data_IF_519637641355
#
_entry.id   IF_519637641355
#
_cell.length_a   1.000
_cell.length_b   1.000
_cell.length_c   1.000
_cell.angle_alpha   90.00
_cell.angle_beta   90.00
_cell.angle_gamma   90.00
#
_symmetry.space_group_name_H-M   'P 1'
#
loop_
_entity.id
_entity.type
_entity.pdbx_description
1 polymer ?
#
# COMPACT_ATOMS: atom_id res chain seq x y z
N UNK A 1 -7.49 16.67 -3.54
CA UNK A 1 -7.25 18.10 -2.94
C UNK A 1 -7.17 18.64 -2.05
N UNK A 2 -7.98 17.91 -0.60
CA UNK A 2 -8.12 17.74 0.24
C UNK A 2 -6.76 17.66 1.23
N UNK A 3 -5.94 17.46 0.82
CA UNK A 3 -4.49 16.74 1.09
C UNK A 3 -3.14 17.97 1.21
N UNK A 4 -3.66 18.47 0.25
CA UNK A 4 -2.78 20.17 0.01
C UNK A 4 -3.01 20.76 1.06
N UNK A 5 -4.26 21.29 1.66
CA UNK A 5 -4.67 22.18 2.68
C UNK A 5 -3.88 21.74 3.98
N UNK A 6 -3.85 20.58 4.49
CA UNK A 6 -3.66 20.11 5.50
C UNK A 6 -1.85 20.45 6.27
N UNK A 7 -0.84 20.02 4.87
CA UNK A 7 -0.03 20.64 5.43
C UNK A 7 0.49 21.53 4.82
N UNK A 8 -0.03 22.63 4.09
CA UNK A 8 0.42 23.94 4.40
C UNK A 8 0.17 24.74 5.60
N UNK A 9 -1.21 24.28 6.16
CA UNK A 9 -1.28 24.99 7.27
C UNK A 9 -0.75 24.42 8.50
N UNK A 10 -0.29 23.69 8.47
CA UNK A 10 0.93 22.92 9.03
C UNK A 10 1.94 23.09 9.19
N UNK A 11 2.34 23.65 8.39
CA UNK A 11 3.80 24.64 7.87
C UNK A 11 3.74 25.97 8.62
N UNK A 12 2.36 26.71 7.91
CA UNK A 12 1.89 27.90 8.89
C UNK A 12 1.94 27.96 10.56
N UNK A 13 1.71 27.07 10.96
CA UNK A 13 1.49 26.73 12.02
C UNK A 13 3.06 26.60 12.70
N UNK A 14 3.77 25.63 12.15
CA UNK A 14 5.04 25.74 12.53
C UNK A 14 5.80 27.24 12.74
N UNK A 15 5.50 27.79 11.21
CA UNK A 15 6.25 29.00 11.41
C UNK A 15 5.92 29.67 12.20
N UNK A 16 4.74 30.09 13.01
CA UNK A 16 4.32 31.04 14.44
C UNK A 16 4.73 30.36 15.15
N UNK A 17 4.73 29.13 15.56
CA UNK A 17 5.65 28.41 16.71
C UNK A 17 6.67 28.81 16.85
N UNK A 18 7.52 28.76 15.74
CA UNK A 18 8.73 29.05 15.55
C UNK A 18 9.30 30.27 14.98
N UNK A 19 9.50 31.86 15.48
CA UNK A 19 9.79 32.85 14.84
C UNK A 19 11.19 32.73 14.46
N UNK A 20 11.46 33.04 13.19
CA UNK A 20 12.63 33.15 13.02
C UNK A 20 13.55 32.20 12.56
N UNK A 21 12.79 30.74 12.49
CA UNK A 21 13.66 29.77 12.45
C UNK A 21 13.49 29.49 10.81
N UNK A 22 14.14 28.77 10.14
CA UNK A 22 13.64 28.67 8.65
C UNK A 22 12.65 27.34 8.71
N UNK A 23 12.04 26.85 7.33
CA UNK A 23 10.65 26.13 7.62
C UNK A 23 11.20 25.55 6.09
N UNK A 24 11.15 25.02 6.03
CA UNK A 24 11.10 24.30 4.30
C UNK A 24 10.37 22.75 4.07
N UNK A 25 9.46 23.46 3.33
CA UNK A 25 8.25 22.47 2.73
C UNK A 25 8.90 21.61 1.85
N UNK A 26 9.11 20.07 1.92
CA UNK A 26 9.27 19.21 0.85
C UNK A 26 7.86 18.42 0.74
N UNK A 27 6.68 18.63 -0.14
CA UNK A 27 5.47 17.83 -0.31
C UNK A 27 5.13 18.72 -1.83
N UNK A 28 4.19 17.18 -1.99
CA UNK A 28 3.78 17.78 -3.39
C UNK A 28 4.51 17.57 -4.60
N UNK A 29 4.31 18.99 -5.39
CA UNK A 29 5.45 19.31 -6.61
C UNK A 29 6.73 19.83 -6.04
N UNK A 30 6.95 20.26 -4.98
CA UNK A 30 8.31 20.93 -4.18
C UNK A 30 8.56 19.78 -3.39
N UNK A 31 9.40 18.76 -4.19
CA UNK A 31 10.36 17.45 -3.32
C UNK A 31 11.37 17.83 -3.47
N UNK A 32 12.68 17.77 -2.42
CA UNK A 32 13.76 18.10 -2.09
C UNK A 32 14.44 17.09 -1.90
N UNK A 33 15.78 16.22 -2.71
CA UNK A 33 16.29 15.46 -2.49
C UNK A 33 17.14 15.63 -0.91
N UNK A 34 17.75 17.12 -1.49
CA UNK A 34 18.58 17.28 -0.45
C UNK A 34 18.78 18.43 -0.12
N UNK A 35 18.52 18.60 1.39
CA UNK A 35 18.58 20.49 2.57
C UNK A 35 20.39 20.36 2.89
N UNK A 36 20.75 21.48 2.95
CA UNK A 36 21.77 21.94 3.51
C UNK A 36 21.73 22.13 5.17
N UNK A 37 22.75 22.00 5.77
CA UNK A 37 23.19 21.99 7.11
C UNK A 37 23.04 23.23 8.03
N UNK A 38 22.18 24.15 7.22
CA UNK A 38 21.94 25.38 8.07
C UNK A 38 20.55 24.70 9.20
N UNK A 39 20.69 25.09 10.35
CA UNK A 39 19.58 25.04 11.33
C UNK A 39 18.03 25.43 10.28
N UNK A 40 17.42 24.26 10.39
CA UNK A 40 15.87 24.45 9.68
C UNK A 40 14.90 23.75 10.62
N UNK A 41 13.47 24.24 10.33
CA UNK A 41 12.69 22.93 10.19
C UNK A 41 12.19 22.01 9.14
N UNK A 42 12.29 21.25 8.95
CA UNK A 42 12.41 20.34 7.44
C UNK A 42 10.30 19.66 7.79
N UNK A 43 9.47 19.98 7.26
CA UNK A 43 8.31 19.06 6.58
C UNK A 43 8.25 18.49 5.65
N UNK A 44 7.73 17.48 5.64
CA UNK A 44 7.85 16.48 4.63
C UNK A 44 6.34 15.99 4.51
N UNK A 45 6.17 15.23 3.79
CA UNK A 45 5.26 14.07 3.20
C UNK A 45 5.72 12.83 3.20
N UNK A 46 5.58 11.55 3.37
CA UNK A 46 6.01 10.54 3.50
C UNK A 46 6.73 10.13 2.03
N UNK A 47 7.63 9.76 1.59
CA UNK A 47 8.70 9.58 0.60
C UNK A 47 9.22 11.07 -0.10
N UNK A 48 8.88 12.54 0.94
CA UNK A 48 9.25 13.48 0.27
C UNK A 48 10.73 14.27 1.03
N UNK A 49 10.89 13.64 2.01
CA UNK A 49 11.74 14.16 2.96
C UNK A 49 13.40 13.87 2.37
N UNK A 50 13.63 15.32 2.47
CA UNK A 50 14.92 15.35 1.65
C UNK A 50 16.39 14.82 3.21
N UNK A 51 17.23 14.35 2.42
CA UNK A 51 18.46 14.21 2.76
C UNK A 51 19.56 15.08 3.23
N UNK A 52 19.20 14.54 4.55
CA UNK A 52 20.98 15.52 5.49
C UNK A 52 22.86 14.72 4.86
N UNK A 53 23.36 15.84 5.08
CA UNK A 53 24.64 14.88 5.22
C UNK A 53 25.10 14.33 6.79
N UNK A 54 24.66 14.99 7.76
CA UNK A 54 25.05 14.65 9.34
C UNK A 54 23.79 13.46 9.38
N UNK A 55 22.44 13.31 8.89
CA UNK A 55 21.39 13.35 9.36
C UNK A 55 20.46 14.24 10.63
N UNK A 56 19.36 14.32 10.40
CA UNK A 56 18.64 15.31 11.45
C UNK A 56 18.83 15.03 12.78
N UNK A 57 19.27 16.14 13.51
CA UNK A 57 19.23 16.54 14.64
C UNK A 57 17.97 15.96 15.37
N UNK A 58 16.69 16.11 15.43
CA UNK A 58 15.65 15.48 15.68
C UNK A 58 14.57 14.55 14.46
N UNK A 59 13.86 13.92 14.40
CA UNK A 59 13.00 13.28 13.76
C UNK A 59 11.79 13.20 14.46
N UNK A 60 10.55 13.99 13.94
CA UNK A 60 9.12 13.63 14.54
C UNK A 60 8.51 12.94 13.45
N UNK A 61 7.66 11.71 13.93
CA UNK A 61 6.62 11.39 13.06
C UNK A 61 5.37 11.81 13.32
N UNK A 62 4.37 12.44 12.69
CA UNK A 62 3.06 12.77 13.43
C UNK A 62 2.00 11.57 12.39
N UNK A 63 0.92 12.19 13.37
CA UNK A 63 -0.19 11.11 12.78
C UNK A 63 0.14 9.29 12.52
N UNK A 64 0.91 8.92 13.74
CA UNK A 64 1.15 7.70 13.25
C UNK A 64 0.20 6.90 13.44
N UNK A 65 -1.14 6.85 13.46
CA UNK A 65 -2.46 6.15 13.58
C UNK A 65 -3.11 5.91 11.89
N UNK A 66 -2.30 7.18 11.42
CA UNK A 66 -3.42 7.18 10.05
C UNK A 66 -2.57 6.34 9.16
N UNK A 67 -1.37 6.40 8.85
CA UNK A 67 -0.61 5.59 8.45
C UNK A 67 -0.91 3.67 8.17
N UNK A 68 -1.47 3.47 9.64
CA UNK A 68 -1.86 2.02 10.24
C UNK A 68 -3.52 2.38 9.62
N UNK A 69 -4.27 2.87 9.22
CA UNK A 69 -5.66 3.02 9.18
C UNK A 69 -5.97 2.72 8.02
N UNK A 70 -4.85 1.94 7.32
CA UNK A 70 -4.96 2.24 5.80
C UNK A 70 -5.77 0.62 5.58
N UNK A 71 -7.19 0.31 4.61
CA UNK A 71 -7.47 -0.79 4.64
C UNK A 71 -6.93 -1.65 3.09
N UNK A 72 -5.79 -1.08 3.01
CA UNK A 72 -5.11 -1.94 1.68
C UNK A 72 -4.25 -3.04 2.18
N UNK A 73 -4.23 -3.98 1.35
CA UNK A 73 -3.34 -5.17 1.60
C UNK A 73 -2.15 -5.09 2.27
N UNK A 74 -1.27 -3.82 1.71
CA UNK A 74 0.19 -3.35 2.35
C UNK A 74 0.28 -2.27 2.81
N UNK A 75 -0.80 -1.76 4.13
CA UNK A 75 -0.69 -1.23 4.32
C UNK A 75 0.18 -0.83 5.55
N UNK A 76 -0.13 -2.07 6.46
CA UNK A 76 0.69 -2.29 7.20
C UNK A 76 2.73 -2.66 7.03
N UNK A 77 2.90 -3.48 6.14
CA UNK A 77 4.21 -3.21 5.13
C UNK A 77 5.02 -1.77 4.88
N UNK A 78 3.78 -1.10 3.88
CA UNK A 78 4.17 0.63 4.05
C UNK A 78 4.14 1.37 5.32
N UNK A 79 3.62 1.03 6.36
CA UNK A 79 3.70 1.67 7.42
C UNK A 79 5.15 1.55 8.27
N UNK A 80 5.46 0.56 7.97
CA UNK A 80 6.88 -0.19 8.32
C UNK A 80 8.20 0.60 7.90
N UNK A 81 7.82 0.67 6.75
CA UNK A 81 8.71 1.13 6.07
C UNK A 81 8.89 2.76 6.13
N UNK A 82 7.85 3.39 5.76
CA UNK A 82 7.82 4.78 6.22
C UNK A 82 8.18 4.98 7.62
N UNK A 83 8.03 4.44 8.67
CA UNK A 83 8.17 5.01 10.22
C UNK A 83 10.13 4.27 10.44
N UNK A 84 10.23 3.13 10.10
CA UNK A 84 11.72 3.21 9.74
C UNK A 84 12.96 3.52 9.31
N UNK A 85 12.50 4.02 7.75
CA UNK A 85 13.49 4.84 6.84
C UNK A 85 13.38 6.10 7.66
N UNK A 86 12.25 6.62 8.12
CA UNK A 86 12.17 8.68 8.79
C UNK A 86 12.72 8.37 10.07
N UNK A 87 12.86 7.39 11.20
CA UNK A 87 13.62 7.44 11.92
C UNK A 87 15.41 7.32 11.23
N UNK A 88 15.87 5.99 10.62
CA UNK A 88 17.00 6.31 10.41
C UNK A 88 17.45 7.49 9.25
N UNK A 89 17.20 8.45 9.39
CA UNK A 89 17.46 9.64 8.51
C UNK A 89 17.65 10.32 10.18
N UNK A 90 17.59 10.21 11.60
CA UNK A 90 18.37 10.99 12.28
C UNK A 90 19.67 10.61 12.39
N UNK A 91 20.65 11.71 13.14
CA UNK A 91 21.69 11.47 13.27
C UNK A 91 22.27 10.66 14.61
N UNK A 92 23.59 9.74 14.83
CA UNK A 92 23.09 9.08 15.79
C UNK A 92 23.53 10.49 17.03
N UNK A 93 23.16 9.00 18.02
CA UNK A 93 22.70 10.04 19.60
C UNK A 93 21.68 10.87 19.51
N UNK A 94 20.76 10.92 18.59
CA UNK A 94 19.59 12.11 18.68
C UNK A 94 17.68 11.34 19.04
N UNK A 95 17.35 12.26 19.21
CA UNK A 95 15.55 11.45 19.89
C UNK A 95 14.70 11.67 18.37
N UNK A 96 13.97 10.47 18.43
CA UNK A 96 13.31 10.60 17.15
C UNK A 96 11.53 10.38 18.17
N UNK A 97 10.86 11.38 17.65
CA UNK A 97 9.52 11.13 18.44
C UNK A 97 8.63 10.44 17.13
N UNK A 98 7.48 9.66 18.06
CA UNK A 98 6.78 8.89 16.93
C UNK A 98 5.19 9.08 17.93
N UNK A 99 4.64 10.06 17.16
CA UNK A 99 2.69 9.92 17.63
C UNK A 99 1.94 9.32 17.58
N UNK A 100 1.95 8.06 18.33
CA UNK A 100 1.12 7.12 18.27
C UNK A 100 1.26 6.37 19.56
N UNK A 101 0.21 5.18 19.47
CA UNK A 101 -0.29 4.61 21.10
C UNK A 101 0.97 4.07 21.21
N UNK A 102 1.23 4.19 22.63
CA UNK A 102 2.57 3.71 23.09
C UNK A 102 2.33 1.94 23.26
N UNK A 103 1.18 1.41 23.28
CA UNK A 103 0.83 0.41 23.39
C UNK A 103 0.81 -0.96 21.98
N UNK A 104 1.30 0.44 20.58
CA UNK A 104 1.28 -0.36 19.45
C UNK A 104 2.56 -1.04 19.70
N UNK A 105 2.62 -2.72 18.74
CA UNK A 105 3.61 -3.38 18.77
C UNK A 105 4.62 -2.75 18.13
N UNK A 106 4.91 -1.70 17.17
CA UNK A 106 5.58 -1.51 16.06
C UNK A 106 6.43 -0.03 16.93
N UNK A 107 6.26 0.35 18.09
CA UNK A 107 7.17 1.19 18.87
C UNK A 107 8.01 0.48 19.53
N UNK A 108 8.03 -0.91 19.53
CA UNK A 108 8.89 -1.89 20.67
C UNK A 108 9.55 -2.66 19.29
N UNK A 109 9.27 -2.31 17.87
CA UNK A 109 10.19 -2.64 16.59
C UNK A 109 11.20 -1.52 16.85
N UNK A 110 10.38 -0.34 16.87
CA UNK A 110 11.38 0.91 16.37
C UNK A 110 12.51 0.55 17.50
N UNK A 111 11.86 1.08 18.94
CA UNK A 111 13.30 0.93 20.39
C UNK A 111 14.19 -0.02 20.15
N UNK A 112 13.53 -1.76 19.25
CA UNK A 112 14.62 -2.54 19.04
C UNK A 112 15.47 -2.45 17.96
N UNK A 113 14.80 -1.80 17.17
CA UNK A 113 15.26 -1.77 15.69
C UNK A 113 15.49 -3.38 15.01
N UNK A 114 14.39 -3.91 14.83
CA UNK A 114 13.75 -5.36 14.79
C UNK A 114 12.65 -5.48 13.70
N UNK A 115 13.17 -5.39 12.71
CA UNK A 115 11.89 -5.04 11.52
C UNK A 115 11.14 -6.57 11.71
N UNK A 116 11.67 -7.32 11.89
CA UNK A 116 11.27 -8.97 11.31
C UNK A 116 10.41 -9.96 12.21
N UNK A 117 9.92 -8.92 13.42
CA UNK A 117 9.10 -9.95 13.97
C UNK A 117 7.61 -9.50 13.68
N UNK A 118 7.26 -8.47 13.57
CA UNK A 118 5.88 -7.90 13.05
C UNK A 118 5.69 -8.35 11.90
N UNK A 119 6.77 -8.62 10.58
CA UNK A 119 6.83 -8.94 9.45
C UNK A 119 6.44 -10.39 9.28
N UNK A 120 7.24 -11.42 10.35
CA UNK A 120 6.91 -12.76 10.72
C UNK A 120 5.19 -13.12 11.37
N UNK A 121 4.57 -11.72 11.88
CA UNK A 121 3.53 -12.35 12.58
C UNK A 121 1.96 -11.68 11.21
N UNK A 122 2.34 -11.32 10.25
CA UNK A 122 1.93 -10.67 8.88
C UNK A 122 1.62 -11.45 7.82
N UNK A 123 2.93 -12.00 7.83
CA UNK A 123 2.89 -13.50 7.07
C UNK A 123 1.98 -14.50 7.40
N UNK A 124 2.56 -14.93 8.80
CA UNK A 124 1.68 -16.30 9.39
C UNK A 124 0.20 -15.65 8.99
N UNK A 125 -0.44 -14.55 9.21
CA UNK A 125 -1.57 -14.23 9.03
C UNK A 125 -2.58 -13.95 7.47
N UNK A 126 -1.20 -13.62 6.63
CA UNK A 126 -1.50 -14.15 5.34
C UNK A 126 -1.56 -15.19 4.98
N UNK A 127 -0.64 -16.27 5.34
CA UNK A 127 -0.87 -17.56 5.34
C UNK A 127 -2.52 -18.09 5.55
N UNK A 128 -2.66 -17.93 6.57
CA UNK A 128 -3.67 -18.20 7.58
C UNK A 128 -5.29 -17.55 6.75
N UNK A 129 -5.17 -16.50 6.40
CA UNK A 129 -5.93 -16.00 5.53
C UNK A 129 -6.19 -15.87 3.99
N UNK A 130 -5.35 -16.82 3.35
CA UNK A 130 -5.25 -17.22 1.68
C UNK A 130 -4.66 -15.65 1.15
N UNK A 131 -4.28 -14.98 1.70
CA UNK A 131 -3.22 -13.96 0.94
C UNK A 131 -2.02 -13.75 0.35
N UNK A 132 -1.23 -13.16 -0.49
CA UNK A 132 -0.25 -12.57 -0.93
C UNK A 132 0.69 -12.45 -0.06
N UNK A 133 1.99 -13.36 -0.01
CA UNK A 133 2.58 -13.46 -1.09
C UNK A 133 2.26 -15.31 -1.07
N UNK A 134 1.34 -16.00 -0.40
CA UNK A 134 1.09 -17.48 -0.38
C UNK A 134 0.18 -17.98 -1.34
N UNK A 135 -0.41 -16.48 -1.84
CA UNK A 135 -1.63 -16.86 -2.39
C UNK A 135 -1.68 -16.07 -3.57
N UNK A 136 -1.96 -16.58 -4.89
CA UNK A 136 -1.58 -16.07 -6.35
C UNK A 136 -3.44 -15.00 -6.25
N UNK A 137 -3.18 -13.99 -6.85
CA UNK A 137 -4.23 -12.98 -6.75
C UNK A 137 -4.53 -12.45 -8.43
N UNK A 138 -5.81 -12.46 -8.76
CA UNK A 138 -6.07 -12.19 -10.62
C UNK A 138 -7.17 -11.44 -10.34
N UNK A 139 -7.35 -10.02 -10.91
CA UNK A 139 -8.16 -9.23 -10.53
C UNK A 139 -8.47 -8.55 -11.52
N UNK A 140 -10.05 -8.75 -12.19
CA UNK A 140 -10.36 -8.32 -13.38
C UNK A 140 -11.18 -7.19 -13.19
N UNK A 141 -11.10 -5.89 -13.39
CA UNK A 141 -12.33 -4.38 -13.33
C UNK A 141 -12.82 -4.39 -14.94
N UNK A 142 -13.90 -3.77 -14.77
CA UNK A 142 -14.52 -3.29 -16.30
C UNK A 142 -15.99 -2.98 -15.88
N UNK A 143 -16.97 -3.06 -16.36
CA UNK A 143 -18.41 -3.06 -16.80
C UNK A 143 -18.75 -3.84 -15.77
N UNK A 144 -19.45 -3.38 -15.06
CA UNK A 144 -20.58 -4.25 -14.23
C UNK A 144 -21.25 -5.38 -15.28
N UNK A 145 -21.36 -5.28 -16.06
CA UNK A 145 -22.54 -6.63 -17.17
C UNK A 145 -21.35 -7.51 -17.68
N UNK A 146 -20.45 -6.55 -18.45
CA UNK A 146 -19.02 -7.91 -18.33
C UNK A 146 -18.00 -8.28 -17.33
N UNK A 147 -18.08 -8.20 -16.36
CA UNK A 147 -17.72 -8.83 -15.16
C UNK A 147 -19.05 -9.73 -14.60
N UNK A 148 -19.75 -9.55 -14.34
CA UNK A 148 -21.10 -10.61 -13.65
C UNK A 148 -20.86 -11.33 -14.91
N UNK A 149 -21.08 -11.59 -16.38
CA UNK A 149 -20.65 -12.37 -17.56
C UNK A 149 -19.51 -13.49 -17.10
N UNK A 150 -18.28 -12.77 -17.15
CA UNK A 150 -17.24 -13.07 -16.74
C UNK A 150 -17.22 -13.94 -15.37
N UNK A 151 -17.21 -13.39 -14.65
CA UNK A 151 -17.80 -14.35 -13.26
C UNK A 151 -18.88 -15.67 -13.13
N UNK A 152 -19.38 -15.60 -13.93
CA UNK A 152 -20.59 -16.87 -14.56
C UNK A 152 -20.52 -17.62 -15.44
N UNK A 153 -19.21 -17.17 -16.37
CA UNK A 153 -18.11 -18.24 -16.98
C UNK A 153 -16.83 -19.21 -16.14
N UNK A 154 -16.60 -18.15 -15.02
CA UNK A 154 -15.76 -18.47 -13.85
C UNK A 154 -16.26 -19.93 -13.28
N UNK A 155 -17.60 -19.27 -12.46
CA UNK A 155 -18.00 -20.28 -11.75
C UNK A 155 -18.70 -22.10 -12.62
N UNK A 156 -18.95 -21.58 -13.94
CA UNK A 156 -19.11 -22.73 -14.73
C UNK A 156 -18.00 -23.41 -15.35
N UNK A 157 -16.88 -22.93 -15.36
CA UNK A 157 -15.71 -23.45 -15.27
C UNK A 157 -15.08 -24.02 -13.98
N UNK A 158 -15.54 -23.73 -13.17
CA UNK A 158 -15.11 -24.42 -11.59
C UNK A 158 -15.87 -25.65 -11.68
N UNK A 159 -17.35 -25.42 -11.80
CA UNK A 159 -18.22 -26.82 -11.67
C UNK A 159 -17.80 -27.87 -13.03
N UNK A 160 -17.38 -27.73 -13.70
CA UNK A 160 -16.89 -27.93 -15.13
C UNK A 160 -15.42 -29.27 -15.14
N UNK A 161 -14.96 -28.63 -13.52
CA UNK A 161 -13.72 -28.62 -12.66
C UNK A 161 -12.34 -28.61 -14.10
N UNK A 162 -12.52 -27.12 -15.03
CA UNK A 162 -11.49 -26.75 -15.70
C UNK A 162 -11.10 -25.63 -14.78
N UNK A 163 -11.29 -25.29 -13.78
CA UNK A 163 -10.21 -24.63 -12.88
C UNK A 163 -9.09 -25.29 -11.98
N UNK A 164 -8.17 -24.77 -11.42
CA UNK A 164 -7.48 -25.26 -10.52
C UNK A 164 -8.46 -25.85 -8.80
N UNK A 165 -8.36 -26.73 -8.52
CA UNK A 165 -9.09 -27.07 -7.21
C UNK A 165 -9.50 -26.07 -6.09
N UNK A 166 -8.27 -25.13 -6.03
CA UNK A 166 -8.70 -24.46 -4.61
C UNK A 166 -8.91 -22.47 -5.35
N UNK A 167 -9.36 -22.98 -6.76
CA UNK A 167 -9.02 -21.50 -6.68
C UNK A 167 -10.56 -21.02 -6.25
N UNK A 168 -10.92 -19.68 -5.80
CA UNK A 168 -11.71 -18.51 -4.69
C UNK A 168 -11.93 -17.80 -5.89
N UNK A 169 -13.58 -17.95 -6.50
CA UNK A 169 -14.16 -16.43 -7.03
C UNK A 169 -14.79 -15.73 -5.95
N UNK A 170 -13.83 -14.34 -6.22
CA UNK A 170 -14.77 -13.75 -4.94
C UNK A 170 -15.35 -12.38 -5.32
N UNK A 171 -16.73 -12.10 -5.76
CA UNK A 171 -16.97 -10.79 -6.05
C UNK A 171 -18.51 -11.80 -7.42
N UNK A 172 -18.63 -10.39 -8.23
CA UNK A 172 -18.75 -9.17 -8.58
C UNK A 172 -19.11 -8.74 -7.40
N UNK A 173 -17.96 -7.67 -7.02
CA UNK A 173 -18.36 -6.12 -6.45
C UNK A 173 -18.49 -5.19 -7.07
N UNK A 174 -19.50 -4.49 -6.90
CA UNK A 174 -19.56 -3.27 -7.35
C UNK A 174 -18.72 -1.96 -6.58
N UNK A 175 -18.04 -1.23 -7.62
CA UNK A 175 -17.14 0.06 -7.16
C UNK A 175 -18.15 1.49 -7.58
N UNK A 176 -19.32 1.53 -8.24
CA UNK A 176 -19.87 2.71 -8.29
C UNK A 176 -19.81 3.00 -9.97
N UNK A 177 -20.66 4.06 -10.40
CA UNK A 177 -20.39 4.10 -11.88
C UNK A 177 -21.05 3.38 -13.15
N UNK A 178 -20.83 1.95 -12.44
CA UNK A 178 -21.55 1.21 -13.58
C UNK A 178 -20.22 -0.42 -13.83
N UNK A 179 -19.07 0.56 -12.99
CA UNK A 179 -18.09 -0.77 -12.70
C UNK A 179 -17.97 -1.83 -11.80
N UNK A 180 -17.51 -2.94 -11.92
CA UNK A 180 -17.41 -3.64 -10.94
C UNK A 180 -15.87 -4.46 -11.22
N UNK A 181 -15.48 -5.49 -9.60
CA UNK A 181 -14.85 -6.05 -9.62
C UNK A 181 -14.77 -7.40 -9.18
N UNK A 182 -13.67 -8.62 -10.25
CA UNK A 182 -14.27 -10.03 -9.91
C UNK A 182 -12.75 -10.51 -9.53
N UNK A 183 -12.19 -10.64 -8.28
CA UNK A 183 -11.07 -11.30 -8.04
C UNK A 183 -11.15 -12.88 -7.83
N UNK A 184 -9.97 -13.44 -8.88
CA UNK A 184 -9.41 -14.95 -8.36
C UNK A 184 -8.35 -15.28 -7.27
N UNK A 185 -8.79 -15.82 -6.55
CA UNK A 185 -7.46 -16.39 -6.07
C UNK A 185 -7.24 -17.86 -5.65
N UNK A 186 -5.87 -18.35 -5.64
CA UNK A 186 -5.32 -19.69 -5.85
C UNK A 186 -3.79 -20.01 -5.05
N UNK A 187 -3.77 -21.33 -4.10
CA UNK A 187 -2.57 -21.40 -3.75
C UNK A 187 -1.18 -21.10 -4.95
N UNK A 188 -0.23 -20.57 -4.35
CA UNK A 188 0.87 -20.68 -5.15
C UNK A 188 1.50 -21.71 -6.10
N UNK A 189 1.13 -22.88 -5.79
CA UNK A 189 1.74 -24.08 -6.51
C UNK A 189 0.50 -24.33 -7.71
N UNK A 190 -0.67 -23.67 -7.23
CA UNK A 190 -1.72 -23.30 -8.82
C UNK A 190 -1.74 -22.74 -9.40
N UNK A 191 -1.06 -21.73 -9.40
CA UNK A 191 -0.72 -20.34 -9.93
C UNK A 191 -0.87 -20.05 -11.21
N UNK A 192 0.32 -21.41 -11.41
CA UNK A 192 0.60 -21.31 -13.20
C UNK A 192 -0.58 -21.71 -13.92
N UNK A 193 -1.38 -22.74 -13.53
CA UNK A 193 -2.41 -22.98 -13.94
C UNK A 193 -3.63 -22.31 -14.09
N UNK A 194 -3.81 -21.81 -13.19
CA UNK A 194 -4.56 -20.50 -13.33
C UNK A 194 -4.25 -19.45 -13.84
N UNK A 195 -3.22 -19.10 -14.11
CA UNK A 195 -2.65 -17.75 -14.91
C UNK A 195 -3.07 -18.57 -16.66
N UNK A 196 -2.82 -19.79 -16.95
CA UNK A 196 -2.90 -20.00 -18.01
C UNK A 196 -4.81 -20.46 -18.58
N UNK A 197 -4.95 -20.88 -17.51
CA UNK A 197 -6.78 -20.34 -17.56
C UNK A 197 -7.30 -18.99 -18.09
N UNK A 198 -6.69 -18.26 -17.20
CA UNK A 198 -7.00 -16.32 -17.46
C UNK A 198 -6.01 -15.74 -18.71
N UNK A 199 -5.16 -16.42 -19.39
CA UNK A 199 -5.10 -16.15 -20.28
C UNK A 199 -5.71 -16.35 -21.65
N UNK A 200 -6.08 -17.85 -21.18
CA UNK A 200 -7.10 -18.59 -22.46
C UNK A 200 -8.60 -17.49 -22.35
N UNK A 201 -9.21 -17.44 -21.49
CA UNK A 201 -10.40 -16.65 -21.27
C UNK A 201 -9.93 -15.20 -21.91
N UNK A 202 -9.23 -14.57 -21.71
CA UNK A 202 -8.91 -13.01 -22.21
C UNK A 202 -8.38 -13.05 -23.76
N UNK A 203 -7.52 -14.12 -24.11
CA UNK A 203 -7.72 -14.09 -25.85
C UNK A 203 -8.99 -14.78 -26.15
N UNK A 204 -10.01 -15.70 -25.53
CA UNK A 204 -10.96 -15.91 -26.25
C UNK A 204 -11.94 -14.75 -26.65
N UNK A 205 -11.92 -13.41 -25.38
CA UNK A 205 -12.37 -12.68 -24.96
C UNK A 205 -11.92 -11.48 -26.50
N UNK A 206 -10.89 -11.74 -26.49
CA UNK A 206 -10.17 -10.68 -27.45
C UNK A 206 -10.67 -11.27 -28.93
N UNK A 207 -10.42 -12.17 -29.39
CA UNK A 207 -11.10 -12.57 -30.45
C UNK A 207 -13.03 -12.71 -30.80
N UNK A 208 -13.33 -12.91 -29.36
CA UNK A 208 -14.69 -12.47 -29.82
C UNK A 208 -14.87 -10.60 -29.76
N UNK A 209 -14.11 -10.22 -29.89
CA UNK A 209 -14.39 -8.54 -29.83
C UNK A 209 -15.51 -7.77 -28.47
N UNK A 210 -15.12 -8.28 -27.52
CA UNK A 210 -15.66 -8.76 -26.28
C UNK A 210 -14.75 -7.26 -25.48
N UNK A 211 -15.36 -6.07 -24.93
CA UNK A 211 -15.44 -4.99 -24.77
C UNK A 211 -13.54 -5.28 -23.77
N UNK A 212 -12.35 -4.39 -23.67
CA UNK A 212 -11.40 -5.22 -23.09
C UNK A 212 -11.45 -4.44 -21.13
N UNK A 213 -11.23 -5.55 -20.97
CA UNK A 213 -11.26 -5.41 -18.86
C UNK A 213 -9.94 -5.28 -18.44
N UNK A 214 -9.58 -4.01 -17.66
CA UNK A 214 -8.46 -4.66 -16.64
C UNK A 214 -8.30 -5.33 -16.40
N UNK A 215 -6.93 -6.33 -15.95
CA UNK A 215 -6.56 -7.67 -15.78
C UNK A 215 -5.26 -7.32 -15.02
N UNK A 216 -5.12 -7.05 -14.04
CA UNK A 216 -4.03 -7.37 -12.91
C UNK A 216 -3.66 -8.73 -12.47
N UNK A 217 -2.57 -9.00 -12.06
CA UNK A 217 -1.96 -9.82 -11.44
C UNK A 217 -1.14 -9.23 -10.39
N UNK A 218 -1.16 -10.00 -8.82
CA UNK A 218 -0.93 -9.44 -7.89
C UNK A 218 -1.12 -8.14 -7.44
N UNK A 219 -2.10 -7.54 -7.54
CA UNK A 219 -2.48 -6.17 -7.68
C UNK A 219 -2.05 -5.40 -6.46
N UNK A 220 -0.97 -4.36 -6.59
CA UNK A 220 -0.67 -3.75 -5.37
C UNK A 220 -1.34 -3.11 -4.39
N UNK A 221 -2.68 -2.87 -4.98
CA UNK A 221 -3.88 -1.83 -4.75
C UNK A 221 -4.95 -2.77 -5.32
N UNK A 222 -6.03 -2.97 -4.61
CA UNK A 222 -7.15 -3.82 -4.79
C UNK A 222 -8.32 -2.61 -5.10
N UNK A 223 -8.38 -1.42 -4.80
CA UNK A 223 -8.74 -0.18 -4.91
C UNK A 223 -9.31 -0.03 -6.61
#
# INVERSE_FOLDING_TARGET
MYKRQGIDRFVEEIGRAFPGVKIINSSGENIFDRVGDEPAIVVATPGAQPRTAGGYSAVVILEGLRFLADSQLRAMESAREIFFSTVAMSAPDTTSVVVLDESNPLIGELNRWSIGRLARAELADRLATKLPPYYRQVLFQGESREILRLSEGFVQMQSDQRLPLEVEIIGPIEKGGGEAALLLTAPLDQSAELIEVVAQVNRRRSVAKKKALSLRIDPYLIS
#
